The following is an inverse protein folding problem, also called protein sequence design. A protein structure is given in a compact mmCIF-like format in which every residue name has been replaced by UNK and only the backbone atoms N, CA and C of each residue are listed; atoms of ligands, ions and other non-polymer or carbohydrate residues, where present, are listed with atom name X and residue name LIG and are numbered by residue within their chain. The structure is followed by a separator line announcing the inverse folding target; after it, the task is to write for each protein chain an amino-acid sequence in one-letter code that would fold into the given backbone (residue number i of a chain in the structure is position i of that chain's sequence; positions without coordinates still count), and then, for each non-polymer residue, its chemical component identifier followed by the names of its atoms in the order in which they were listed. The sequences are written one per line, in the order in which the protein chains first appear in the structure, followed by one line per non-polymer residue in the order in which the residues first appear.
data_IF_024063579372
#
_entry.id   IF_024063579372
#
_cell.length_a   1.000
_cell.length_b   1.000
_cell.length_c   1.000
_cell.angle_alpha   90.00
_cell.angle_beta   90.00
_cell.angle_gamma   90.00
#
_symmetry.space_group_name_H-M   'P 1'
#
loop_
_entity.id
_entity.type
_entity.pdbx_description
1 polymer ?
#
# COMPACT_ATOMS: atom_id res chain seq x y z
N UNK A 1 -5.75 0.51 -16.33
CA UNK A 1 -6.31 -1.03 -15.18
C UNK A 1 -6.73 -0.97 -14.18
N UNK A 2 -7.98 -1.50 -14.18
CA UNK A 2 -8.53 -1.62 -13.06
C UNK A 2 -7.54 -1.92 -12.00
N UNK A 3 -8.04 -1.42 -10.38
CA UNK A 3 -7.69 -2.70 -9.39
C UNK A 3 -7.94 -3.72 -9.39
N UNK A 4 -9.14 -4.11 -9.77
CA UNK A 4 -9.61 -5.66 -9.89
C UNK A 4 -8.16 -6.04 -10.52
N UNK A 5 -7.83 -5.99 -11.91
CA UNK A 5 -7.21 -5.54 -12.82
C UNK A 5 -5.58 -6.05 -12.36
N UNK A 6 -5.26 -5.26 -11.30
CA UNK A 6 -3.50 -4.89 -10.44
C UNK A 6 -3.53 -5.90 -9.94
N UNK A 7 -4.54 -5.95 -8.99
CA UNK A 7 -4.92 -7.20 -7.83
C UNK A 7 -4.82 -8.46 -8.41
N UNK A 8 -5.04 -9.40 -9.33
CA UNK A 8 -5.19 -10.37 -10.30
C UNK A 8 -3.64 -10.27 -11.09
N UNK A 9 -2.92 -9.31 -10.86
CA UNK A 9 -1.53 -9.47 -11.58
C UNK A 9 -0.73 -9.59 -10.76
N UNK A 10 -0.80 -9.02 -9.19
CA UNK A 10 -0.03 -9.25 -8.05
C UNK A 10 0.14 -10.85 -7.69
N UNK A 11 -1.25 -11.23 -8.01
CA UNK A 11 -1.37 -12.67 -7.31
C UNK A 11 -0.85 -13.44 -8.06
N UNK A 12 -0.88 -13.36 -9.32
CA UNK A 12 -0.29 -14.07 -10.46
C UNK A 12 1.83 -14.06 -9.95
N UNK A 13 1.96 -12.74 -10.10
CA UNK A 13 3.80 -12.97 -9.33
C UNK A 13 3.89 -13.29 -8.43
N UNK A 14 3.09 -13.28 -7.35
CA UNK A 14 3.18 -14.07 -5.75
C UNK A 14 3.33 -15.69 -5.91
N UNK A 15 1.64 -15.95 -6.64
CA UNK A 15 1.89 -17.19 -7.20
C UNK A 15 3.10 -17.99 -8.16
N UNK A 16 4.05 -17.48 -8.53
CA UNK A 16 5.36 -17.96 -9.22
C UNK A 16 5.54 -18.42 -8.27
N UNK A 17 5.92 -18.12 -7.13
CA UNK A 17 7.23 -19.13 -5.90
C UNK A 17 6.24 -19.73 -4.64
N UNK A 18 6.72 -20.52 -4.59
CA UNK A 18 6.11 -21.50 -3.65
C UNK A 18 6.44 -21.52 -2.21
N UNK A 19 7.82 -20.86 -2.05
CA UNK A 19 8.46 -20.77 -0.48
C UNK A 19 8.55 -19.41 -0.15
N UNK A 20 8.16 -19.20 0.82
CA UNK A 20 7.52 -17.92 1.59
C UNK A 20 9.29 -16.83 1.40
N UNK A 21 10.25 -17.40 1.48
CA UNK A 21 11.83 -16.86 0.91
C UNK A 21 11.93 -16.07 0.02
N UNK A 22 11.31 -17.26 -1.24
CA UNK A 22 11.08 -16.03 -2.26
C UNK A 22 9.90 -14.71 -2.26
N UNK A 23 9.06 -15.41 -1.83
CA UNK A 23 8.06 -14.32 -1.93
C UNK A 23 8.32 -12.98 -1.10
N UNK A 24 8.81 -13.10 0.11
CA UNK A 24 10.33 -11.81 0.79
C UNK A 24 10.75 -11.31 0.02
N UNK A 25 11.54 -11.76 -0.73
CA UNK A 25 12.83 -11.82 -1.29
C UNK A 25 11.95 -10.44 -3.17
N UNK A 26 10.91 -10.71 -3.20
CA UNK A 26 9.78 -10.22 -4.02
C UNK A 26 9.57 -9.06 -3.43
N UNK A 27 8.49 -8.76 -2.37
CA UNK A 27 8.39 -7.92 -1.36
C UNK A 27 9.74 -7.34 -1.43
N UNK A 28 11.10 -7.45 -0.92
CA UNK A 28 12.16 -6.58 -0.90
C UNK A 28 12.19 -5.84 -2.00
N UNK A 29 12.14 -6.25 -3.23
CA UNK A 29 12.52 -5.66 -4.76
C UNK A 29 11.58 -4.57 -4.75
N UNK A 30 10.60 -5.22 -4.54
CA UNK A 30 9.33 -3.92 -4.64
C UNK A 30 9.52 -2.74 -3.81
N UNK A 31 9.98 -2.52 -2.64
CA UNK A 31 10.02 -1.83 -1.57
C UNK A 31 11.11 -1.13 -2.51
N UNK A 32 12.05 -1.88 -2.94
CA UNK A 32 13.86 -0.99 -3.48
C UNK A 32 13.35 -0.42 -4.35
N UNK A 33 12.30 -0.79 -5.20
CA UNK A 33 11.47 -0.37 -6.46
C UNK A 33 10.73 1.20 -6.44
N UNK A 34 10.55 1.64 -4.85
CA UNK A 34 9.47 2.70 -4.52
C UNK A 34 10.65 3.79 -4.35
N UNK A 35 10.08 4.65 -5.76
CA UNK A 35 10.91 6.14 -5.78
C UNK A 35 11.15 6.55 -3.78
N UNK A 36 12.06 7.55 -4.04
CA UNK A 36 12.08 7.20 -2.23
C UNK A 36 11.47 8.86 -2.31
N UNK A 37 10.61 9.00 -1.22
CA UNK A 37 10.12 9.97 -0.85
C UNK A 37 10.84 11.56 -0.18
N UNK A 38 10.45 12.26 -0.85
CA UNK A 38 10.80 14.01 -0.59
C UNK A 38 11.04 13.97 1.10
N UNK A 39 11.94 14.31 1.57
CA UNK A 39 12.08 14.74 3.23
C UNK A 39 11.12 15.50 3.70
N UNK A 40 10.29 16.73 2.32
CA UNK A 40 9.42 17.58 2.98
C UNK A 40 8.24 16.99 3.48
N UNK A 41 7.85 15.68 3.38
CA UNK A 41 6.74 14.87 3.12
C UNK A 41 7.09 13.73 4.37
N UNK A 42 8.00 13.73 4.76
CA UNK A 42 8.70 12.55 6.19
C UNK A 42 8.27 13.41 7.23
N UNK A 43 7.01 13.97 7.52
CA UNK A 43 6.10 14.91 8.70
C UNK A 43 5.22 13.74 9.55
N UNK A 44 5.23 14.38 10.86
CA UNK A 44 4.64 13.75 12.04
C UNK A 44 2.79 13.49 11.07
N UNK A 45 2.41 14.89 10.63
CA UNK A 45 1.19 14.46 9.84
C UNK A 45 1.22 13.25 8.70
N UNK A 46 2.32 12.81 8.15
CA UNK A 46 2.37 12.02 7.23
C UNK A 46 2.55 10.27 7.62
N UNK A 47 2.89 10.34 9.24
CA UNK A 47 3.25 8.99 9.76
C UNK A 47 1.96 8.15 10.20
N UNK A 48 1.65 6.96 9.54
CA UNK A 48 0.71 6.18 10.15
C UNK A 48 0.52 5.35 11.53
N UNK A 49 -0.19 5.91 12.14
CA UNK A 49 -0.29 5.47 13.38
C UNK A 49 -0.62 3.88 13.31
N UNK A 50 0.21 3.30 15.06
CA UNK A 50 -0.54 1.63 14.60
C UNK A 50 0.52 1.57 14.39
N UNK A 51 1.36 1.50 13.30
CA UNK A 51 2.69 1.04 12.80
C UNK A 51 4.43 1.18 13.68
N UNK A 52 4.78 -0.32 14.09
CA UNK A 52 6.03 -0.34 14.91
C UNK A 52 6.95 0.22 14.12
N UNK A 53 7.05 0.14 13.09
CA UNK A 53 7.73 0.75 12.18
C UNK A 53 7.78 2.57 11.52
N UNK A 54 8.75 3.30 11.23
CA UNK A 54 8.14 4.71 10.83
C UNK A 54 7.71 4.12 9.30
N UNK A 55 6.59 4.82 9.25
CA UNK A 55 5.56 4.58 7.92
C UNK A 55 5.28 6.01 7.10
N UNK A 56 5.34 6.69 6.39
CA UNK A 56 5.00 7.94 6.05
C UNK A 56 4.22 7.36 4.95
N UNK A 57 3.18 8.17 4.78
CA UNK A 57 2.17 8.12 3.65
C UNK A 57 1.82 9.57 3.18
N UNK A 58 2.19 9.73 1.60
CA UNK A 58 1.59 11.43 1.34
C UNK A 58 0.36 10.91 0.28
N UNK A 59 -0.51 11.31 0.16
CA UNK A 59 -1.75 11.75 -1.01
C UNK A 59 -2.03 13.12 -1.23
N UNK A 60 -1.79 13.32 -3.07
CA UNK A 60 -2.15 13.96 -4.04
C UNK A 60 -3.52 14.27 -4.75
N UNK A 61 -3.88 14.89 -5.27
CA UNK A 61 -5.29 14.64 -5.71
C UNK A 61 -4.67 15.44 -7.03
N UNK A 62 -5.17 14.53 -8.44
CA UNK A 62 -4.48 14.50 -9.58
C UNK A 62 -5.21 14.45 -10.60
N UNK A 63 -5.99 15.25 -11.18
CA UNK A 63 -7.03 15.04 -12.28
C UNK A 63 -7.91 14.13 -11.99
N UNK A 64 -8.18 14.45 -10.59
CA UNK A 64 -9.63 13.35 -10.63
C UNK A 64 -8.85 12.01 -9.84
N UNK A 65 -8.03 11.53 -9.85
CA UNK A 65 -7.43 10.25 -9.27
C UNK A 65 -6.48 11.07 -7.91
N UNK A 66 -6.35 9.82 -7.10
CA UNK A 66 -5.62 10.06 -5.62
C UNK A 66 -4.06 9.12 -5.89
N UNK A 67 -3.29 10.09 -6.13
CA UNK A 67 -1.50 9.77 -6.28
C UNK A 67 -1.13 9.44 -4.83
N UNK A 68 -0.60 7.64 -4.53
CA UNK A 68 0.05 7.69 -3.09
C UNK A 68 1.80 7.93 -3.44
N UNK A 69 2.31 7.90 -2.10
CA UNK A 69 3.77 8.23 -2.37
C UNK A 69 4.32 7.34 -0.70
N UNK A 70 4.66 7.13 -0.78
CA UNK A 70 5.36 6.70 0.49
C UNK A 70 6.75 5.64 0.93
N UNK A 71 6.80 5.83 2.15
CA UNK A 71 8.76 5.12 2.62
C UNK A 71 8.11 4.50 4.04
N UNK A 72 9.17 3.56 3.93
CA UNK A 72 9.43 3.06 5.30
C UNK A 72 10.74 2.82 5.95
N UNK A 73 11.40 3.08 7.01
CA UNK A 73 12.51 2.73 7.86
C UNK A 73 12.40 1.37 7.55
N UNK A 74 11.96 0.24 7.79
CA UNK A 74 12.01 -0.71 7.64
C UNK A 74 12.11 -1.62 6.05
N UNK A 75 12.75 -2.59 5.68
CA UNK A 75 12.80 -3.53 4.45
C UNK A 75 11.41 -3.87 4.20
N UNK A 76 10.80 -5.23 5.01
CA UNK A 76 9.30 -5.53 4.32
C UNK A 76 8.52 -4.66 4.80
N UNK A 77 8.49 -3.94 5.79
CA UNK A 77 7.02 -2.89 5.76
C UNK A 77 7.18 -2.16 4.61
N UNK A 78 8.46 -1.74 3.91
CA UNK A 78 8.80 -1.03 2.58
C UNK A 78 8.20 -1.33 1.54
N UNK A 79 8.28 -2.65 1.41
CA UNK A 79 7.52 -3.88 0.48
C UNK A 79 6.08 -3.90 0.49
N UNK A 80 5.52 -3.89 1.87
CA UNK A 80 4.02 -3.66 1.86
C UNK A 80 3.63 -3.06 1.65
N UNK A 81 4.55 -1.20 1.60
CA UNK A 81 3.69 0.04 1.11
C UNK A 81 3.55 -0.12 -0.31
N UNK A 82 5.04 -0.22 -0.79
CA UNK A 82 5.28 -0.39 -2.54
C UNK A 82 3.80 -1.24 -3.17
N UNK A 83 3.84 -2.53 -2.24
CA UNK A 83 2.71 -3.17 -3.10
C UNK A 83 1.05 -2.75 -2.89
N UNK A 84 0.91 -1.64 -1.60
CA UNK A 84 -0.54 -1.17 -1.76
C UNK A 84 -0.38 -0.23 -2.54
N UNK A 85 0.50 0.75 -2.93
CA UNK A 85 0.48 1.73 -4.00
C UNK A 85 0.46 1.31 -4.95
N UNK A 86 1.01 0.33 -5.08
CA UNK A 86 0.80 0.02 -6.83
C UNK A 86 -1.05 -0.57 -7.36
N UNK A 87 -1.32 -1.00 -6.16
CA UNK A 87 -2.93 -1.13 -6.26
C UNK A 87 -3.67 -0.14 -6.32
N UNK A 88 -3.42 0.89 -5.22
CA UNK A 88 -4.20 1.92 -5.20
C UNK A 88 -4.04 3.19 -5.90
N UNK A 89 -2.80 3.43 -5.65
CA UNK A 89 -2.56 4.66 -6.83
C UNK A 89 -3.00 5.20 -8.11
N UNK A 90 -3.30 6.43 -8.43
CA UNK A 90 -3.58 6.41 -10.13
C UNK A 90 -5.14 6.06 -10.16
N UNK A 91 -5.83 5.88 -8.98
CA UNK A 91 -7.37 6.02 -9.22
C UNK A 91 -8.08 6.47 -8.40
N UNK A 92 -9.68 6.77 -8.88
CA UNK A 92 -10.65 8.01 -8.09
C UNK A 92 -10.56 7.54 -6.61
N UNK A 93 -11.39 8.61 -5.95
CA UNK A 93 -11.94 7.96 -4.90
C UNK A 93 -12.74 6.84 -4.78
N UNK A 94 -14.19 7.22 -5.45
CA UNK A 94 -14.54 6.12 -5.69
C UNK A 94 -14.32 4.79 -5.89
N UNK A 95 -13.03 4.56 -6.61
CA UNK A 95 -12.79 3.58 -7.15
C UNK A 95 -12.17 2.20 -6.10
N UNK A 96 -11.22 3.59 -5.52
CA UNK A 96 -10.54 3.37 -4.06
C UNK A 96 -11.78 2.48 -2.91
N UNK A 97 -12.58 3.47 -2.76
CA UNK A 97 -13.89 3.28 -1.75
C UNK A 97 -14.08 1.50 -1.70
N UNK A 98 -14.77 1.56 -3.85
CA UNK A 98 -15.32 0.54 -3.51
C UNK A 98 -14.34 -1.17 -3.84
N UNK A 99 -13.05 -0.75 -3.63
CA UNK A 99 -12.39 -1.91 -4.11
C UNK A 99 -12.08 -2.93 -2.32
N UNK A 100 -12.47 -4.34 -2.85
CA UNK A 100 -12.07 -4.94 -2.21
C UNK A 100 -10.74 -5.92 -2.20
N UNK A 101 -10.01 -5.57 -1.60
CA UNK A 101 -8.66 -5.71 -1.28
C UNK A 101 -8.22 -7.05 -1.34
N UNK A 102 -9.05 -7.94 -2.17
CA UNK A 102 -9.15 -9.59 -1.80
C UNK A 102 -7.34 -10.07 -2.05
N UNK A 103 -6.44 -9.39 -2.62
CA UNK A 103 -4.85 -10.09 -3.18
C UNK A 103 -4.12 -10.01 -1.81
N UNK A 104 -4.40 -8.96 -0.65
CA UNK A 104 -3.76 -9.10 0.76
C UNK A 104 -3.83 -11.14 0.96
N UNK A 105 -5.39 -11.45 1.03
CA UNK A 105 -5.68 -13.15 1.62
C UNK A 105 -5.50 -13.93 -0.01
N UNK A 106 -5.38 -13.88 -0.75
CA UNK A 106 -5.21 -14.52 -2.01
C UNK A 106 -3.62 -14.82 -2.03
N UNK A 107 -2.33 -13.93 -1.42
CA UNK A 107 -1.31 -13.82 -1.13
C UNK A 107 -0.47 -14.87 0.00
N UNK A 108 -1.71 -14.75 1.22
CA UNK A 108 -1.63 -15.39 2.30
C UNK A 108 -0.89 -14.23 2.96
N UNK A 109 -0.73 -13.21 2.90
CA UNK A 109 0.16 -11.88 3.05
C UNK A 109 -0.16 -11.76 4.45
N UNK A 110 -1.17 -11.83 5.56
CA UNK A 110 -1.41 -11.92 6.41
C UNK A 110 -0.83 -12.79 7.73
N UNK A 111 -1.25 -13.64 7.28
CA UNK A 111 -0.47 -15.37 7.58
C UNK A 111 0.65 -15.67 8.31
N UNK A 112 1.46 -14.83 7.09
CA UNK A 112 3.09 -14.77 7.27
C UNK A 112 3.72 -13.70 7.95
N UNK A 113 2.88 -12.57 7.88
CA UNK A 113 3.51 -11.54 8.76
C UNK A 113 3.00 -11.55 10.24
N UNK A 114 4.16 -11.05 11.09
CA UNK A 114 4.12 -11.12 12.14
C UNK A 114 2.71 -10.05 12.40
N UNK A 115 2.13 -10.43 14.10
CA UNK A 115 1.15 -9.46 14.22
C UNK A 115 1.37 -8.09 13.93
N UNK A 116 2.30 -7.55 14.98
CA UNK A 116 2.97 -6.17 14.62
C UNK A 116 2.92 -5.74 13.04
N UNK A 117 3.45 -6.39 12.29
CA UNK A 117 2.83 -5.82 10.75
C UNK A 117 1.82 -6.12 10.28
N UNK A 118 0.87 -7.24 10.52
CA UNK A 118 -0.32 -7.61 10.08
C UNK A 118 -1.08 -6.13 10.66
N UNK A 119 -0.60 -5.64 11.86
CA UNK A 119 -1.83 -4.48 12.55
C UNK A 119 -1.21 -2.96 11.49
N UNK A 120 -0.20 -2.99 11.18
CA UNK A 120 0.42 -1.86 10.44
C UNK A 120 0.15 -2.10 9.05
N UNK A 121 0.16 -3.38 8.48
CA UNK A 121 -1.08 -3.07 7.03
C UNK A 121 -2.56 -2.97 7.17
N UNK A 122 -3.34 -3.34 8.09
CA UNK A 122 -4.61 -2.21 8.43
C UNK A 122 -4.49 -1.09 8.50
N UNK A 123 -3.53 -0.57 9.15
CA UNK A 123 -3.20 0.39 9.44
C UNK A 123 -3.25 1.34 8.13
N UNK A 124 -2.28 1.07 7.83
CA UNK A 124 -1.74 1.80 5.89
C UNK A 124 -3.26 1.95 5.10
N UNK A 125 -3.80 0.25 5.28
CA UNK A 125 -5.09 0.69 4.87
C UNK A 125 -6.47 1.14 4.44
N UNK A 126 -6.53 1.18 5.93
CA UNK A 126 -7.32 2.43 6.43
C UNK A 126 -7.03 3.94 6.53
N UNK A 127 -5.64 4.14 6.41
CA UNK A 127 -5.65 5.63 6.08
C UNK A 127 -5.66 6.12 4.49
N UNK A 128 -5.04 5.10 4.00
CA UNK A 128 -5.10 5.16 2.25
C UNK A 128 -7.14 5.47 2.23
N UNK A 129 -7.98 4.76 2.95
CA UNK A 129 -9.55 4.87 2.62
C UNK A 129 -10.00 6.00 3.19
N UNK A 130 -9.05 6.63 4.17
CA UNK A 130 -9.65 8.15 5.03
C UNK A 130 -9.55 9.05 4.12
N UNK A 131 -7.92 8.97 3.59
CA UNK A 131 -7.92 9.94 2.37
C UNK A 131 -8.82 9.91 1.27
N UNK A 132 -9.27 8.84 0.14
CA UNK A 132 -9.87 8.77 -0.53
C UNK A 132 -11.76 8.80 -0.06
N UNK A 133 -11.92 9.07 1.42
CA UNK A 133 -13.05 9.90 1.89
C UNK A 133 -13.06 11.19 1.79
N UNK A 134 -11.80 11.26 2.10
CA UNK A 134 -12.16 13.01 2.21
C UNK A 134 -11.99 14.01 0.60
N UNK A 135 -11.10 12.95 -0.57
CA UNK A 135 -11.14 13.53 -1.38
C UNK A 135 -12.43 13.70 -2.20
N UNK A 136 -12.92 12.63 -1.91
CA UNK A 136 -14.25 12.07 -2.12
C UNK A 136 -15.30 13.45 -2.04
N UNK A 137 -15.15 13.71 -0.78
CA UNK A 137 -16.28 14.71 -0.18
C UNK A 137 -15.74 15.87 -0.85
N UNK A 138 -14.45 16.40 -1.16
CA UNK A 138 -14.17 17.93 -1.46
C UNK A 138 -14.94 17.81 -3.26
N UNK A 139 -15.01 16.82 -4.13
CA UNK A 139 -15.27 16.29 -5.44
C UNK A 139 -17.35 16.88 -5.23
N UNK A 140 -18.28 17.09 -4.44
CA UNK A 140 -19.30 17.23 -3.99
C UNK A 140 -19.54 18.65 -3.55
#
# INVERSE_FOLDING_TARGET
MTINEIQDNVIEEFSAFDDWMDKYSLLIDLGNSLPALDERYKTESNLIEGCQSRVWLQADYVDGKIIFQGESDAVIVKGIVSLIIIVLSGHTPQEILDADLYFIEKIGLKEHLSPTRSNGLVAMVKQMHLYAVAFRAKEM
#
